data_IF_626429668333
#
_entry.id   IF_626429668333
#
_cell.length_a   1.000
_cell.length_b   1.000
_cell.length_c   1.000
_cell.angle_alpha   90.00
_cell.angle_beta   90.00
_cell.angle_gamma   90.00
#
_symmetry.space_group_name_H-M   'P 1'
#
loop_
_entity.id
_entity.type
_entity.pdbx_description
1 polymer ?
#
# COMPACT_ATOMS: atom_id res chain seq x y z
N UNK A 1 -18.33 -32.31 -32.32
CA UNK A 1 -18.52 -31.18 -31.35
C UNK A 1 -17.05 -30.69 -31.11
N UNK A 2 -17.20 -28.94 -31.38
CA UNK A 2 -16.16 -28.35 -31.35
C UNK A 2 -16.25 -27.72 -29.59
N UNK A 3 -15.02 -28.50 -28.77
CA UNK A 3 -15.07 -28.19 -27.18
C UNK A 3 -14.88 -26.48 -27.06
N UNK A 4 -15.92 -26.04 -26.04
CA UNK A 4 -15.95 -24.77 -25.68
C UNK A 4 -15.73 -24.26 -24.48
N UNK A 5 -15.50 -22.96 -24.63
CA UNK A 5 -14.83 -22.20 -22.97
C UNK A 5 -15.70 -21.80 -22.16
N UNK A 6 -15.07 -22.15 -20.96
CA UNK A 6 -15.51 -20.61 -19.46
C UNK A 6 -15.70 -19.57 -20.00
N UNK A 7 -16.43 -18.61 -19.70
CA UNK A 7 -17.18 -17.44 -20.56
C UNK A 7 -15.62 -16.51 -19.56
N UNK A 8 -15.28 -16.52 -18.25
CA UNK A 8 -14.68 -15.68 -17.90
C UNK A 8 -13.04 -16.07 -17.87
N UNK A 9 -12.68 -17.31 -17.47
CA UNK A 9 -11.27 -17.68 -17.70
C UNK A 9 -11.03 -18.87 -18.71
N UNK A 10 -11.64 -18.55 -19.65
CA UNK A 10 -11.00 -19.17 -20.82
C UNK A 10 -11.10 -20.52 -20.75
N UNK A 11 -11.86 -21.31 -19.47
CA UNK A 11 -10.97 -22.68 -19.81
C UNK A 11 -11.76 -23.80 -20.57
N UNK A 12 -11.10 -24.71 -21.21
CA UNK A 12 -11.31 -25.44 -22.45
C UNK A 12 -12.28 -26.73 -21.70
N UNK A 13 -13.76 -26.51 -22.19
CA UNK A 13 -14.64 -27.61 -21.50
C UNK A 13 -14.57 -28.89 -22.61
N UNK A 14 -14.59 -29.74 -22.02
CA UNK A 14 -14.59 -31.04 -23.09
C UNK A 14 -16.01 -31.31 -23.79
N UNK A 15 -16.27 -31.93 -24.59
CA UNK A 15 -17.51 -31.80 -25.55
C UNK A 15 -17.77 -33.44 -25.17
N UNK A 16 -19.05 -33.89 -24.62
CA UNK A 16 -19.78 -35.00 -24.04
C UNK A 16 -19.00 -36.19 -24.52
N UNK A 17 -18.13 -36.38 -25.87
CA UNK A 17 -17.42 -37.90 -26.42
C UNK A 17 -16.33 -37.58 -26.40
N UNK A 18 -15.75 -36.65 -25.88
CA UNK A 18 -14.46 -36.39 -25.93
C UNK A 18 -13.63 -37.46 -25.02
N UNK A 19 -12.41 -37.96 -25.52
CA UNK A 19 -11.63 -38.88 -24.53
C UNK A 19 -11.19 -37.41 -23.35
N UNK A 20 -10.19 -37.98 -21.87
CA UNK A 20 -9.69 -37.21 -20.95
C UNK A 20 -8.51 -36.99 -21.66
N UNK A 21 -8.22 -35.73 -21.61
CA UNK A 21 -7.07 -35.14 -22.16
C UNK A 21 -6.06 -34.63 -21.45
N UNK A 22 -5.14 -35.09 -20.86
CA UNK A 22 -4.35 -34.62 -19.60
C UNK A 22 -3.63 -33.19 -20.38
N UNK A 23 -3.23 -33.19 -21.49
CA UNK A 23 -2.98 -31.71 -22.01
C UNK A 23 -3.85 -30.50 -21.52
N UNK A 24 -5.32 -30.89 -22.11
CA UNK A 24 -6.34 -29.95 -21.72
C UNK A 24 -6.10 -29.60 -20.21
N UNK A 25 -6.58 -30.93 -19.47
CA UNK A 25 -6.59 -30.68 -17.66
C UNK A 25 -5.60 -29.66 -17.38
N UNK A 26 -4.37 -29.76 -17.86
CA UNK A 26 -2.50 -29.30 -17.18
C UNK A 26 -3.16 -27.65 -17.81
N UNK A 27 -3.58 -27.25 -19.02
CA UNK A 27 -3.70 -25.73 -19.80
C UNK A 27 -4.47 -25.06 -18.89
N UNK A 28 -5.43 -26.06 -18.40
CA UNK A 28 -6.63 -25.54 -17.37
C UNK A 28 -6.31 -25.22 -16.18
N UNK A 29 -5.68 -25.75 -15.03
CA UNK A 29 -4.80 -25.61 -14.24
C UNK A 29 -4.22 -24.81 -13.96
N UNK A 30 -3.07 -24.50 -15.11
CA UNK A 30 -2.43 -23.47 -15.36
C UNK A 30 -2.95 -22.00 -15.86
N UNK A 31 -4.27 -21.96 -16.27
CA UNK A 31 -4.69 -20.33 -16.30
C UNK A 31 -5.64 -20.16 -15.24
N UNK A 32 -5.68 -21.24 -14.06
CA UNK A 32 -6.32 -20.89 -12.89
C UNK A 32 -4.97 -20.79 -12.18
N UNK A 33 -4.49 -21.17 -11.98
CA UNK A 33 -3.07 -20.94 -11.62
C UNK A 33 -2.82 -19.65 -11.25
N UNK A 34 -2.71 -18.94 -13.07
CA UNK A 34 -2.38 -17.44 -13.25
C UNK A 34 -3.46 -16.71 -12.58
N UNK A 35 -4.74 -17.13 -12.63
CA UNK A 35 -5.89 -15.77 -12.31
C UNK A 35 -5.95 -16.29 -10.92
N UNK A 36 -5.27 -17.15 -9.99
CA UNK A 36 -5.15 -17.36 -8.59
C UNK A 36 -4.22 -16.11 -8.08
N UNK A 37 -3.04 -16.33 -8.64
CA UNK A 37 -2.20 -15.49 -8.57
C UNK A 37 -2.39 -13.79 -8.55
N UNK A 38 -2.92 -13.69 -9.62
CA UNK A 38 -3.36 -12.21 -10.34
C UNK A 38 -4.02 -11.35 -9.55
N UNK A 39 -5.28 -12.64 -8.94
CA UNK A 39 -6.20 -11.86 -7.91
C UNK A 39 -5.32 -11.43 -6.47
N UNK A 40 -4.65 -12.93 -6.03
CA UNK A 40 -3.74 -12.82 -4.65
C UNK A 40 -2.65 -11.17 -5.13
N UNK A 41 -2.10 -11.19 -5.87
CA UNK A 41 -1.17 -9.92 -6.29
C UNK A 41 -2.08 -8.67 -6.16
N UNK A 42 -3.40 -8.64 -6.80
CA UNK A 42 -4.37 -7.31 -6.80
C UNK A 42 -5.04 -7.37 -4.98
N UNK A 43 -5.53 -7.94 -4.45
CA UNK A 43 -5.84 -8.58 -2.61
C UNK A 43 -4.92 -7.26 -2.45
N UNK A 44 -3.64 -7.99 -2.31
CA UNK A 44 -2.19 -7.17 -1.65
C UNK A 44 -2.14 -5.69 -2.15
N UNK A 45 -2.13 -5.73 -3.58
CA UNK A 45 -2.18 -4.10 -4.06
C UNK A 45 -3.36 -3.27 -3.17
N UNK A 46 -4.21 -3.73 -3.25
CA UNK A 46 -5.83 -3.44 -2.24
C UNK A 46 -5.85 -2.90 -0.96
N UNK A 47 -4.86 -3.76 -0.49
CA UNK A 47 -4.80 -3.25 1.13
C UNK A 47 -3.96 -2.61 1.77
N UNK A 48 -3.24 -1.49 0.87
CA UNK A 48 -2.71 -0.47 1.38
C UNK A 48 -1.47 -1.05 1.53
N UNK A 49 -0.66 0.05 2.09
CA UNK A 49 0.93 0.20 2.61
C UNK A 49 0.97 0.78 3.63
N UNK A 50 1.59 -0.20 5.15
CA UNK A 50 1.73 0.65 6.30
C UNK A 50 2.63 0.83 6.56
N UNK A 51 3.74 1.75 7.11
CA UNK A 51 5.23 1.69 7.55
C UNK A 51 4.61 2.44 8.86
N UNK A 52 6.24 2.09 9.71
CA UNK A 52 6.01 2.49 10.80
C UNK A 52 7.64 3.33 10.85
N UNK A 53 7.47 4.65 11.51
CA UNK A 53 8.77 5.06 11.17
C UNK A 53 9.38 5.98 12.81
N UNK A 54 10.29 6.16 13.48
CA UNK A 54 10.42 6.87 14.46
C UNK A 54 11.47 8.04 14.28
N UNK A 55 10.67 8.87 14.89
CA UNK A 55 11.32 10.54 14.82
C UNK A 55 12.08 10.78 15.75
N UNK A 56 13.43 10.66 15.96
CA UNK A 56 14.18 10.93 16.91
C UNK A 56 14.16 12.36 17.35
N UNK A 57 14.22 12.55 18.56
CA UNK A 57 14.36 13.71 18.84
C UNK A 57 15.64 14.99 18.36
N UNK A 58 16.28 14.37 18.12
CA UNK A 58 17.29 15.03 17.57
C UNK A 58 17.76 14.96 15.93
N UNK A 59 16.54 14.43 14.99
CA UNK A 59 16.25 14.54 13.78
C UNK A 59 15.57 15.59 13.55
N UNK A 60 14.80 16.45 14.30
CA UNK A 60 14.32 17.64 14.25
C UNK A 60 14.65 19.21 13.73
N UNK A 61 14.77 19.70 12.27
CA UNK A 61 15.50 20.53 12.12
C UNK A 61 14.13 21.75 12.49
N UNK A 62 15.48 22.91 12.65
CA UNK A 62 14.72 23.81 12.85
C UNK A 62 14.41 25.25 11.39
N UNK A 63 12.98 25.48 11.32
CA UNK A 63 12.53 26.60 9.91
C UNK A 63 11.69 27.29 10.10
N UNK A 64 12.49 28.56 9.18
CA UNK A 64 11.07 29.62 9.61
C UNK A 64 10.08 29.44 11.12
N UNK A 65 10.56 29.29 12.35
CA UNK A 65 9.02 29.06 14.00
C UNK A 65 8.76 27.66 13.72
N UNK A 66 9.03 26.90 13.03
CA UNK A 66 8.73 25.27 13.15
C UNK A 66 9.73 24.46 12.63
N UNK A 67 9.47 23.45 13.10
CA UNK A 67 10.36 21.74 13.32
C UNK A 67 10.36 21.30 12.12
N UNK A 68 10.99 20.66 11.24
CA UNK A 68 10.59 19.60 10.26
C UNK A 68 11.38 18.50 10.32
N UNK A 69 11.62 17.33 10.27
CA UNK A 69 11.88 15.52 10.07
C UNK A 69 10.86 15.44 8.81
N UNK A 70 11.92 14.91 8.30
CA UNK A 70 11.54 13.84 6.42
C UNK A 70 11.89 12.45 6.69
N UNK A 71 10.99 11.99 6.46
CA UNK A 71 11.32 10.14 5.94
C UNK A 71 11.09 9.87 4.24
N UNK A 72 11.27 8.88 3.56
CA UNK A 72 10.89 8.44 2.02
C UNK A 72 10.05 7.07 2.79
N UNK A 73 8.76 6.66 1.55
CA UNK A 73 8.37 5.63 1.62
C UNK A 73 8.24 5.57 -0.03
N UNK A 74 8.65 4.08 -0.52
CA UNK A 74 8.50 3.83 -1.73
C UNK A 74 7.41 2.71 -2.15
N UNK A 75 7.29 3.02 -3.30
CA UNK A 75 6.23 2.21 -4.12
C UNK A 75 4.55 2.75 -4.00
N UNK A 76 4.80 3.84 -4.07
CA UNK A 76 3.56 4.80 -3.75
C UNK A 76 3.77 5.91 -4.85
N UNK A 77 2.61 6.10 -5.47
CA UNK A 77 1.94 7.17 -6.71
C UNK A 77 1.11 8.42 -6.32
N UNK A 78 0.55 9.21 -6.95
CA UNK A 78 -0.03 10.40 -6.38
C UNK A 78 -1.48 9.90 -6.38
N UNK A 79 -1.65 8.43 -6.59
CA UNK A 79 -2.86 8.29 -6.58
C UNK A 79 -3.38 7.40 -5.33
N UNK A 80 -2.26 7.58 -4.41
CA UNK A 80 -2.28 6.97 -3.18
C UNK A 80 -3.01 7.62 -2.33
N UNK A 81 -3.86 8.02 -1.31
CA UNK A 81 -4.46 8.46 0.17
C UNK A 81 -3.61 8.16 1.42
N UNK A 82 -3.14 9.06 1.95
CA UNK A 82 -2.35 8.74 3.35
C UNK A 82 -2.82 9.00 4.65
N UNK A 83 -2.90 8.35 5.44
CA UNK A 83 -3.12 8.64 6.58
C UNK A 83 -2.22 8.65 7.27
N UNK A 84 -1.71 8.75 8.82
CA UNK A 84 -1.06 8.84 10.18
C UNK A 84 -1.51 8.55 11.20
N UNK A 85 -1.13 7.94 12.21
CA UNK A 85 -1.33 7.84 13.60
C UNK A 85 0.02 7.81 14.53
N UNK A 86 0.09 8.02 15.67
CA UNK A 86 0.80 7.75 16.33
C UNK A 86 0.96 5.77 17.24
N UNK A 87 2.41 5.37 17.30
CA UNK A 87 1.94 3.79 17.62
C UNK A 87 1.22 3.73 19.22
N UNK A 88 1.98 4.73 20.39
CA UNK A 88 1.34 4.77 21.46
C UNK A 88 0.57 5.91 21.99
N UNK A 89 0.14 5.65 23.19
CA UNK A 89 -0.79 7.07 23.68
C UNK A 89 0.18 7.97 24.32
N UNK A 90 1.56 7.54 24.80
CA UNK A 90 2.34 8.40 24.74
C UNK A 90 2.74 9.47 24.16
N UNK A 91 3.03 8.39 22.68
CA UNK A 91 3.43 9.37 20.93
C UNK A 91 2.46 10.44 20.83
N UNK A 92 1.09 9.96 20.98
CA UNK A 92 -0.22 10.17 20.76
C UNK A 92 0.08 12.08 21.63
N UNK A 93 0.39 11.97 22.82
CA UNK A 93 0.15 12.86 23.51
C UNK A 93 1.32 13.77 23.13
N UNK A 94 2.31 13.19 22.80
CA UNK A 94 3.69 14.20 22.17
C UNK A 94 3.58 15.05 20.83
N UNK A 95 2.76 14.16 20.30
CA UNK A 95 1.73 14.59 18.67
C UNK A 95 1.36 15.52 18.93
N UNK A 96 0.11 15.71 19.68
CA UNK A 96 -0.45 16.58 20.12
C UNK A 96 -0.10 17.61 20.95
N UNK A 97 0.75 17.58 22.02
CA UNK A 97 1.79 18.56 21.92
C UNK A 97 2.93 19.74 21.49
N UNK A 98 3.64 18.90 20.70
CA UNK A 98 3.99 19.52 19.33
C UNK A 98 3.70 19.98 18.18
N UNK A 99 2.06 19.99 17.76
CA UNK A 99 1.11 20.28 17.03
C UNK A 99 1.92 19.75 15.43
N UNK A 100 1.95 18.07 15.90
CA UNK A 100 2.97 17.46 14.34
C UNK A 100 1.29 17.55 13.32
N UNK A 101 1.72 17.73 12.49
CA UNK A 101 1.27 17.78 11.01
C UNK A 101 2.15 16.81 9.57
N UNK A 102 1.79 16.22 9.37
CA UNK A 102 2.17 15.38 7.87
C UNK A 102 1.93 16.22 6.79
N UNK A 103 2.59 16.15 5.56
CA UNK A 103 2.87 16.54 4.49
C UNK A 103 3.81 15.54 3.99
N UNK A 104 2.83 15.17 2.50
CA UNK A 104 3.39 14.50 1.53
C UNK A 104 3.75 14.47 -0.23
N UNK A 105 4.66 14.46 -0.44
CA UNK A 105 4.51 14.48 -2.00
C UNK A 105 6.06 13.44 -2.63
N UNK A 106 4.63 12.80 -3.96
CA UNK A 106 5.56 11.84 -4.65
C UNK A 106 6.12 12.39 -5.90
N UNK A 107 6.90 11.41 -5.85
CA UNK A 107 8.00 11.76 -7.66
C UNK A 107 7.64 10.68 -8.69
N UNK A 108 7.70 10.99 -9.69
CA UNK A 108 7.80 9.94 -10.71
C UNK A 108 8.37 8.28 -10.64
N UNK A 109 9.00 9.00 -10.13
CA UNK A 109 9.49 7.01 -9.52
C UNK A 109 9.11 6.03 -8.51
N UNK A 110 7.95 7.01 -7.84
CA UNK A 110 7.03 6.03 -6.92
C UNK A 110 7.82 6.67 -5.68
N UNK A 111 8.68 7.55 -5.31
CA UNK A 111 9.43 7.70 -4.26
C UNK A 111 8.78 8.03 -3.43
N UNK A 112 7.34 8.40 -1.97
CA UNK A 112 7.30 9.77 -1.37
C UNK A 112 8.11 9.75 -0.65
N UNK A 113 8.30 11.67 -0.10
CA UNK A 113 8.93 11.96 0.69
C UNK A 113 7.52 12.67 1.47
N UNK A 114 8.24 12.06 2.96
CA UNK A 114 6.75 12.30 3.82
C UNK A 114 7.92 13.51 4.97
N UNK A 115 6.55 14.83 5.41
CA UNK A 115 7.60 15.65 6.34
C UNK A 115 6.77 15.71 6.95
N UNK A 116 6.97 15.64 7.69
CA UNK A 116 6.63 15.80 9.57
C UNK A 116 7.07 17.53 9.72
N UNK A 117 6.05 18.22 10.33
CA UNK A 117 6.21 19.40 10.51
C UNK A 117 5.38 19.87 11.86
N UNK A 118 6.66 20.50 12.99
CA UNK A 118 6.02 20.38 14.35
C UNK A 118 6.13 21.80 14.79
N UNK A 119 5.22 22.51 15.38
CA UNK A 119 4.92 24.12 16.44
C UNK A 119 6.04 23.77 17.12
N UNK A 120 6.20 23.06 17.96
CA UNK A 120 7.40 22.97 19.48
C UNK A 120 8.46 21.91 19.28
N UNK A 121 9.20 21.97 19.50
CA UNK A 121 10.32 20.32 19.13
C UNK A 121 9.95 19.44 20.35
N UNK A 122 9.66 18.60 19.70
CA UNK A 122 9.14 17.09 20.76
C UNK A 122 10.27 16.71 21.45
N UNK A 123 10.48 16.24 22.51
CA UNK A 123 10.91 16.51 23.96
C UNK A 123 12.06 14.84 23.77
N UNK A 124 10.52 13.81 23.06
CA UNK A 124 11.59 12.62 23.00
C UNK A 124 11.13 12.56 21.89
N UNK A 125 11.71 11.14 21.67
CA UNK A 125 11.15 10.03 20.05
C UNK A 125 9.74 10.11 19.97
N UNK A 126 9.43 9.92 18.20
CA UNK A 126 8.12 9.94 18.11
C UNK A 126 7.79 8.57 17.43
N UNK A 127 6.72 7.47 17.98
CA UNK A 127 6.69 6.34 17.16
C UNK A 127 5.81 6.66 16.06
N UNK A 128 5.30 6.37 14.78
CA UNK A 128 4.09 6.90 14.10
C UNK A 128 4.22 5.20 12.62
N UNK A 129 2.93 5.32 12.68
CA UNK A 129 2.84 4.76 11.15
C UNK A 129 1.90 5.55 9.97
N UNK A 130 2.58 5.24 9.33
CA UNK A 130 1.69 5.64 7.79
C UNK A 130 0.67 4.65 7.31
N UNK A 131 -0.06 4.96 6.60
CA UNK A 131 -0.38 4.20 6.15
C UNK A 131 -1.10 4.61 4.60
N UNK A 132 -0.88 4.02 3.39
CA UNK A 132 -1.06 4.73 2.07
C UNK A 132 -2.15 3.59 1.44
N UNK A 133 -3.33 3.94 1.02
CA UNK A 133 -4.16 3.16 0.88
C UNK A 133 -4.67 3.93 -0.75
N UNK A 134 -5.26 3.22 -1.82
CA UNK A 134 -5.64 3.52 -2.95
C UNK A 134 -7.32 3.65 -3.14
N UNK A 135 -7.55 4.87 -3.30
CA UNK A 135 -9.08 5.31 -3.44
C UNK A 135 -10.12 4.17 -4.23
N UNK A 136 -11.22 3.55 -3.29
CA UNK A 136 -12.09 2.60 -3.92
C UNK A 136 -13.00 3.02 -4.89
N UNK A 137 -12.42 2.72 -6.68
CA UNK A 137 -13.46 3.27 -7.30
C UNK A 137 -14.93 2.73 -7.06
N UNK A 138 -15.77 3.19 -6.81
CA UNK A 138 -17.01 2.79 -6.78
C UNK A 138 -17.62 3.16 -7.87
N UNK A 139 -18.11 1.98 -8.35
CA UNK A 139 -18.71 1.87 -9.99
C UNK A 139 -20.28 1.96 -9.81
#
# INVERSE_FOLDING_TARGET
MVASETTNYGLVKPAGNDYYDIGVANGNMDKVDTALKANADAATAARGKTKAFTLPAAGWTASGGTYTQAATMAGLTDDYILSWSWATSADGEACVAAEIMLDASCDSAGLATLTWTAKALPAGAISVFVVAELPVTVE
#
